data_IF_419931851491
#
_entry.id   IF_419931851491
#
_cell.length_a   1.000
_cell.length_b   1.000
_cell.length_c   1.000
_cell.angle_alpha   90.00
_cell.angle_beta   90.00
_cell.angle_gamma   90.00
#
_symmetry.space_group_name_H-M   'P 1'
#
loop_
_entity.id
_entity.type
_entity.pdbx_description
1 polymer ?
#
# COMPACT_ATOMS: atom_id res chain seq x y z
N UNK A 1 2.51 -21.04 6.53
CA UNK A 1 4.20 -21.75 6.14
C UNK A 1 4.40 -23.02 6.12
N UNK A 2 3.70 -23.82 7.46
CA UNK A 2 4.06 -25.27 7.58
C UNK A 2 3.69 -26.03 6.28
N UNK A 3 2.57 -25.49 5.55
CA UNK A 3 2.07 -26.45 4.96
C UNK A 3 2.05 -26.47 3.17
N UNK A 4 3.50 -25.98 2.64
CA UNK A 4 3.70 -25.93 1.33
C UNK A 4 5.12 -26.84 1.08
N UNK A 5 5.38 -27.17 2.53
CA UNK A 5 6.81 -28.35 2.36
C UNK A 5 6.95 -29.57 2.37
N UNK A 6 5.40 -30.06 2.50
CA UNK A 6 5.23 -31.34 2.02
C UNK A 6 4.28 -31.55 0.76
N UNK A 7 4.47 -30.46 -0.15
CA UNK A 7 3.72 -31.01 -1.27
C UNK A 7 4.90 -30.96 -2.71
N UNK A 8 5.78 -30.00 -2.28
CA UNK A 8 6.85 -29.45 -3.58
C UNK A 8 8.44 -29.14 -3.01
N UNK A 9 8.87 -31.00 -3.08
CA UNK A 9 10.51 -30.73 -1.92
C UNK A 9 11.16 -29.67 -1.64
N UNK A 10 12.53 -30.29 -1.31
CA UNK A 10 12.95 -28.91 -0.52
C UNK A 10 13.67 -27.95 -1.36
N UNK A 11 14.06 -28.17 -2.46
CA UNK A 11 14.59 -27.49 -3.30
C UNK A 11 13.63 -26.51 -4.08
N UNK A 12 12.17 -26.70 -3.78
CA UNK A 12 11.35 -25.56 -4.68
C UNK A 12 10.80 -24.81 -3.41
N UNK A 13 11.18 -25.42 -2.23
CA UNK A 13 10.79 -24.83 -1.31
C UNK A 13 11.74 -23.51 -0.43
N UNK A 14 13.23 -23.92 -0.93
CA UNK A 14 14.27 -23.16 -0.44
C UNK A 14 14.29 -21.97 -1.42
N UNK A 15 14.05 -22.37 -3.13
CA UNK A 15 13.83 -21.36 -4.12
C UNK A 15 12.43 -20.03 -3.80
N UNK A 16 11.59 -20.85 -2.96
CA UNK A 16 10.25 -19.51 -3.00
C UNK A 16 10.96 -19.16 -1.82
N UNK A 17 11.12 -19.35 -0.41
CA UNK A 17 11.51 -18.43 0.28
C UNK A 17 12.51 -17.85 -0.16
N UNK A 18 13.66 -18.09 -0.72
CA UNK A 18 14.58 -17.53 -1.13
C UNK A 18 13.97 -15.76 -1.67
N UNK A 19 13.11 -16.55 -2.96
CA UNK A 19 12.75 -15.24 -3.55
C UNK A 19 11.25 -14.31 -3.10
N UNK A 20 10.83 -15.04 -1.87
CA UNK A 20 9.86 -14.10 -1.43
C UNK A 20 11.01 -12.94 0.01
N UNK A 21 11.74 -13.84 0.52
CA UNK A 21 12.50 -13.24 1.52
C UNK A 21 13.74 -11.71 1.17
N UNK A 22 14.42 -12.36 -0.52
CA UNK A 22 15.19 -10.86 -0.69
C UNK A 22 14.68 -10.25 -1.72
N UNK A 23 13.21 -10.97 -2.49
CA UNK A 23 12.53 -9.90 -3.41
C UNK A 23 11.32 -9.27 -3.03
N UNK A 24 10.70 -10.22 -2.92
CA UNK A 24 9.24 -9.43 -2.76
C UNK A 24 9.10 -9.16 -1.32
N UNK A 25 9.44 -9.03 -0.03
CA UNK A 25 9.77 -8.47 1.18
C UNK A 25 10.14 -7.08 0.77
N UNK A 26 11.52 -6.63 0.24
CA UNK A 26 12.05 -5.47 0.14
C UNK A 26 11.40 -4.64 -1.00
N UNK A 27 10.65 -5.57 -1.95
CA UNK A 27 9.65 -4.64 -2.93
C UNK A 27 8.52 -3.95 -2.50
N UNK A 28 8.01 -4.78 -1.82
CA UNK A 28 6.60 -4.59 -1.08
C UNK A 28 7.08 -3.37 0.13
N UNK A 29 7.81 -2.77 0.51
CA UNK A 29 8.80 -1.62 1.43
C UNK A 29 8.88 -0.74 0.94
N UNK A 30 9.29 -0.79 -0.34
CA UNK A 30 9.73 0.03 -1.61
C UNK A 30 8.47 0.56 -1.89
N UNK A 31 7.80 -0.02 -2.57
CA UNK A 31 6.11 0.15 -3.52
C UNK A 31 5.28 1.24 -2.01
N UNK A 32 5.01 0.83 -0.90
CA UNK A 32 4.60 0.98 -0.09
C UNK A 32 4.93 2.70 0.35
N UNK A 33 6.95 2.68 0.30
CA UNK A 33 7.20 3.75 0.78
C UNK A 33 7.35 5.06 -0.05
N UNK A 34 7.08 4.82 -1.37
CA UNK A 34 7.04 5.88 -2.99
C UNK A 34 5.79 6.08 -2.85
N UNK A 35 4.87 5.55 -2.40
CA UNK A 35 3.19 5.62 -2.63
C UNK A 35 2.84 6.72 -1.56
N UNK A 36 3.31 6.11 -0.12
CA UNK A 36 3.34 7.29 0.80
C UNK A 36 3.67 8.73 0.38
N UNK A 37 4.99 8.71 -0.33
CA UNK A 37 5.44 9.60 -0.35
C UNK A 37 5.08 10.74 -1.35
N UNK A 38 4.60 10.05 -2.38
CA UNK A 38 3.92 10.76 -3.68
C UNK A 38 2.63 11.34 -3.15
N UNK A 39 1.51 10.54 -2.02
CA UNK A 39 0.65 10.91 -1.46
C UNK A 39 0.71 12.03 -0.77
N UNK A 40 1.87 12.01 0.20
CA UNK A 40 2.22 12.92 1.38
C UNK A 40 2.00 13.96 0.51
N UNK A 41 3.38 14.27 -0.44
CA UNK A 41 3.61 15.19 -1.16
C UNK A 41 2.53 16.45 -2.40
N UNK A 42 1.73 14.91 -2.71
CA UNK A 42 0.41 15.29 -3.40
C UNK A 42 -0.45 16.21 -2.40
N UNK A 43 -0.61 16.17 -0.76
CA UNK A 43 -1.51 16.66 -0.34
C UNK A 43 -0.80 18.06 0.14
N UNK A 44 0.20 17.86 0.13
CA UNK A 44 1.46 19.28 -0.18
C UNK A 44 1.03 20.09 -1.40
N UNK A 45 1.59 19.96 -2.23
CA UNK A 45 1.57 20.58 -3.67
C UNK A 45 0.29 20.69 -4.09
N UNK A 46 -0.75 20.85 -3.99
CA UNK A 46 -2.33 21.35 -4.68
C UNK A 46 -2.19 21.37 -6.55
N UNK A 47 -1.54 22.15 -6.52
CA UNK A 47 -1.39 22.47 -7.95
C UNK A 47 -0.33 22.32 -8.92
N UNK A 48 0.78 21.36 -8.52
CA UNK A 48 2.29 21.11 -9.40
C UNK A 48 2.47 19.63 -9.15
N UNK A 49 1.82 18.47 -9.68
CA UNK A 49 2.82 17.34 -9.45
C UNK A 49 4.09 16.82 -8.91
N UNK A 50 4.28 16.47 -7.88
CA UNK A 50 5.26 16.63 -7.28
C UNK A 50 6.27 16.18 -7.87
N UNK A 51 7.63 17.09 -7.96
CA UNK A 51 8.98 16.04 -9.00
C UNK A 51 9.51 14.99 -8.52
N UNK A 52 9.76 13.86 -9.21
CA UNK A 52 9.87 12.53 -9.23
C UNK A 52 11.56 12.42 -8.33
N UNK A 53 12.10 13.32 -8.18
CA UNK A 53 13.51 13.13 -7.36
C UNK A 53 13.05 13.43 -5.71
N UNK A 54 11.94 14.29 -5.33
CA UNK A 54 11.35 14.82 -4.05
C UNK A 54 10.98 13.58 -3.99
N UNK A 55 10.07 12.99 -4.56
CA UNK A 55 9.18 11.61 -4.09
C UNK A 55 10.77 10.51 -3.70
N UNK A 56 11.34 10.44 -4.67
CA UNK A 56 12.21 9.61 -4.49
C UNK A 56 13.24 9.42 -3.15
N UNK A 57 13.48 11.03 -2.75
CA UNK A 57 14.30 11.16 -1.57
C UNK A 57 13.49 11.05 -0.64
N UNK A 58 12.51 11.28 -0.34
CA UNK A 58 11.25 11.33 1.04
C UNK A 58 11.33 9.82 0.90
N UNK A 59 11.18 8.91 -0.27
CA UNK A 59 11.00 7.33 0.14
C UNK A 59 11.68 6.69 0.98
N UNK A 60 13.25 7.26 0.43
CA UNK A 60 14.87 6.33 0.55
C UNK A 60 14.20 7.10 2.19
N UNK A 61 14.25 8.36 2.39
CA UNK A 61 14.42 9.01 4.00
C UNK A 61 13.31 7.73 5.04
N UNK A 62 12.05 7.70 4.45
CA UNK A 62 11.04 7.30 5.41
C UNK A 62 11.40 5.32 5.15
N UNK A 63 12.19 4.58 4.36
CA UNK A 63 12.58 3.44 4.05
C UNK A 63 13.30 3.30 5.42
N UNK A 64 14.91 4.46 5.57
CA UNK A 64 15.60 4.58 6.60
C UNK A 64 15.18 4.63 7.89
N UNK A 65 14.45 5.73 7.89
CA UNK A 65 13.79 5.97 9.47
C UNK A 65 12.94 4.30 10.02
N UNK A 66 12.27 3.51 8.93
CA UNK A 66 11.71 2.35 9.22
C UNK A 66 12.71 1.19 9.88
N UNK A 67 14.04 0.83 8.72
CA UNK A 67 14.78 0.16 8.82
C UNK A 67 15.18 0.53 10.43
N UNK A 68 15.91 1.71 11.02
CA UNK A 68 16.80 2.33 12.20
C UNK A 68 15.94 2.09 13.27
N UNK A 69 14.41 2.28 13.38
CA UNK A 69 13.58 2.22 14.33
C UNK A 69 13.54 0.32 14.44
N UNK A 70 13.70 -0.45 13.59
CA UNK A 70 13.09 -1.63 12.59
C UNK A 70 14.41 -2.10 14.01
N UNK A 71 15.95 -1.54 13.46
CA UNK A 71 16.95 -2.12 14.24
C UNK A 71 17.51 -1.89 15.64
N UNK A 72 16.88 -0.65 15.90
CA UNK A 72 17.16 -0.77 16.92
C UNK A 72 15.99 -1.16 18.45
N UNK A 73 14.90 -1.27 17.91
CA UNK A 73 13.92 -1.46 18.45
C UNK A 73 12.57 -2.49 18.15
N UNK A 74 12.71 -3.88 18.06
CA UNK A 74 11.40 -4.30 16.80
C UNK A 74 9.96 -4.18 17.84
N UNK A 75 10.12 -3.87 18.98
CA UNK A 75 8.89 -4.09 19.93
C UNK A 75 8.57 -2.45 19.50
N UNK A 76 9.31 -1.07 19.56
CA UNK A 76 8.58 -0.12 18.81
C UNK A 76 8.19 -0.20 17.37
N UNK A 77 9.13 -0.59 16.34
CA UNK A 77 8.61 -1.08 15.49
C UNK A 77 6.91 -1.90 15.20
N UNK A 78 7.13 -3.11 15.79
CA UNK A 78 5.93 -3.42 15.70
C UNK A 78 4.55 -2.47 16.12
N UNK A 79 4.89 -1.48 17.43
CA UNK A 79 3.54 -0.88 17.64
C UNK A 79 3.16 0.19 16.77
N UNK A 80 4.30 0.75 15.79
CA UNK A 80 3.87 1.74 15.03
C UNK A 80 3.06 0.68 13.80
N UNK A 81 3.41 -0.49 13.14
CA UNK A 81 2.89 -1.15 12.41
C UNK A 81 1.46 -1.16 12.61
N UNK A 82 1.30 -1.91 13.57
CA UNK A 82 -0.37 -1.97 14.21
C UNK A 82 -1.37 -0.73 14.65
N UNK A 83 -0.31 0.33 14.25
CA UNK A 83 -0.78 1.30 14.66
C UNK A 83 -1.31 1.90 13.28
N UNK A 84 -0.88 2.00 12.00
CA UNK A 84 -0.44 1.83 10.49
C UNK A 84 -1.66 0.68 10.07
N UNK A 85 -1.70 0.04 10.57
CA UNK A 85 -2.94 -1.27 10.43
C UNK A 85 -4.53 -1.52 10.74
N UNK A 86 -4.20 -0.71 11.77
CA UNK A 86 -5.64 0.01 12.66
C UNK A 86 -6.44 0.90 11.78
N UNK A 87 -5.48 1.98 11.97
CA UNK A 87 -5.72 3.13 10.74
C UNK A 87 -6.20 2.79 9.53
N UNK A 88 -5.61 2.11 8.57
CA UNK A 88 -5.79 1.55 7.26
C UNK A 88 -7.39 1.08 7.27
N UNK A 89 -7.43 0.36 8.09
CA UNK A 89 -8.59 -0.28 8.75
C UNK A 89 -9.81 0.47 8.69
N UNK A 90 -9.78 1.35 10.07
CA UNK A 90 -10.54 2.81 10.16
C UNK A 90 -10.99 3.16 9.12
N UNK A 91 -9.92 3.79 8.17
CA UNK A 91 -10.32 4.78 6.74
C UNK A 91 -11.20 3.62 5.96
N UNK A 92 -10.67 2.75 5.56
CA UNK A 92 -11.47 1.78 4.54
C UNK A 92 -13.31 1.61 5.04
N UNK A 93 -13.03 1.29 6.18
CA UNK A 93 -14.68 1.08 6.62
C UNK A 93 -15.70 2.85 7.24
N UNK A 94 -14.50 3.85 7.35
CA UNK A 94 -15.85 4.91 6.83
C UNK A 94 -15.58 5.39 5.17
N UNK A 95 -14.68 4.82 4.62
CA UNK A 95 -15.18 5.30 2.82
C UNK A 95 -16.19 4.25 2.65
N UNK A 96 -16.17 3.30 2.87
CA UNK A 96 -17.20 2.21 2.57
C UNK A 96 -18.56 3.00 2.94
N UNK A 97 -18.83 3.06 4.26
CA UNK A 97 -20.06 3.53 4.93
C UNK A 97 -20.29 4.76 4.24
N UNK A 98 -19.82 5.43 4.09
CA UNK A 98 -19.51 6.67 3.39
C UNK A 98 -19.98 6.88 1.95
N UNK A 99 -19.33 5.30 0.96
CA UNK A 99 -20.29 5.46 -0.01
C UNK A 99 -21.34 4.81 -0.39
N UNK A 100 -21.58 3.75 0.57
CA UNK A 100 -23.25 3.24 0.83
C UNK A 100 -24.02 4.26 1.33
N UNK A 101 -23.99 5.28 2.06
CA UNK A 101 -24.74 6.40 2.49
C UNK A 101 -25.25 7.29 1.53
N UNK A 102 -23.98 7.77 0.49
CA UNK A 102 -24.27 8.47 -0.45
C UNK A 102 -25.34 7.74 -1.70
N UNK A 103 -24.87 5.97 -1.72
CA UNK A 103 -25.75 5.67 -2.83
C UNK A 103 -27.44 5.82 -2.27
N UNK A 104 -27.24 5.34 -1.15
CA UNK A 104 -29.12 5.34 -0.39
C UNK A 104 -29.60 6.39 -0.48
N UNK A 105 -28.69 8.20 -0.71
CA UNK A 105 -29.18 9.04 -0.65
C UNK A 105 -29.26 9.51 -2.63
N UNK A 106 -29.48 8.62 -3.36
CA UNK A 106 -30.03 8.63 -4.60
C UNK A 106 -28.71 9.09 -5.47
N UNK A 107 -27.51 9.47 -5.16
CA UNK A 107 -26.26 10.04 -6.09
C UNK A 107 -25.88 8.56 -6.43
N UNK A 108 -26.78 8.25 -7.47
CA UNK A 108 -26.21 7.27 -8.74
C UNK A 108 -25.60 7.51 -9.93
N UNK A 109 -25.71 8.59 -10.18
CA UNK A 109 -25.36 8.92 -11.54
C UNK A 109 -24.65 8.65 -11.73
N UNK A 110 -23.17 8.92 -10.85
CA UNK A 110 -21.79 8.34 -11.37
C UNK A 110 -21.11 6.44 -11.52
N UNK A 111 -22.86 5.90 -10.50
CA UNK A 111 -22.88 4.62 -10.80
C UNK A 111 -23.58 4.27 -12.18
N UNK A 112 -24.92 4.92 -12.65
CA UNK A 112 -25.19 4.54 -13.39
C UNK A 112 -24.36 4.46 -15.07
N UNK A 113 -23.24 5.71 -14.90
CA UNK A 113 -22.45 5.75 -15.85
C UNK A 113 -21.19 5.30 -16.06
N UNK A 114 -20.93 4.27 -14.99
CA UNK A 114 -19.86 3.50 -15.00
C UNK A 114 -20.42 1.83 -15.43
N UNK A 115 -21.78 1.99 -15.55
CA UNK A 115 -21.88 0.74 -16.12
C UNK A 115 -22.57 0.71 -17.83
N UNK A 116 -22.57 2.19 -18.06
CA UNK A 116 -23.18 2.13 -19.72
C UNK A 116 -22.33 1.36 -20.72
N UNK A 117 -21.48 0.90 -20.62
CA UNK A 117 -20.64 0.27 -21.75
C UNK A 117 -19.73 0.57 -22.47
N UNK A 118 -19.65 1.88 -21.95
CA UNK A 118 -18.87 3.06 -23.08
C UNK A 118 -17.37 3.31 -22.47
N UNK A 119 -16.89 2.25 -22.83
CA UNK A 119 -15.34 1.77 -22.10
C UNK A 119 -14.73 2.17 -23.18
N UNK A 120 -13.94 3.24 -23.39
CA UNK A 120 -13.26 4.10 -24.06
C UNK A 120 -11.68 3.98 -23.43
N UNK A 121 -11.57 2.51 -23.55
CA UNK A 121 -10.17 2.44 -22.83
C UNK A 121 -9.09 2.37 -23.60
N UNK A 122 -9.18 3.14 -25.10
CA UNK A 122 -8.07 4.31 -25.77
C UNK A 122 -8.47 5.67 -25.47
N UNK A 123 -7.75 6.62 -25.02
CA UNK A 123 -7.89 7.86 -24.68
C UNK A 123 -8.79 8.65 -25.68
#
# INVERSE_FOLDING_TARGET
IGSVHLRTGDILAFVFNWANTFILEPSSVAILSLTFSTYFLSGIMDSCGPPIELVKMLAIFVVGVLGTVNGISVTAANRLNIAFVVCKTVTILVITIGGLVRIGQGYTQTLKSGFDGNWNWFF
#
